data_IF_286207605297
#
_entry.id   IF_286207605297
#
_cell.length_a   1.000
_cell.length_b   1.000
_cell.length_c   1.000
_cell.angle_alpha   90.00
_cell.angle_beta   90.00
_cell.angle_gamma   90.00
#
_symmetry.space_group_name_H-M   'P 1'
#
loop_
_entity.id
_entity.type
_entity.pdbx_description
1 polymer ?
#
# COMPACT_ATOMS: atom_id res chain seq x y z
N UNK A 1 -41.39 -1.88 -12.23
CA UNK A 1 -40.48 -0.09 -12.35
C UNK A 1 -39.46 -0.59 -12.07
N UNK A 2 -38.47 -0.77 -12.55
CA UNK A 2 -37.18 -1.03 -12.91
C UNK A 2 -36.19 0.08 -12.11
N UNK A 3 -35.29 -0.21 -11.29
CA UNK A 3 -34.24 0.76 -10.71
C UNK A 3 -33.56 0.19 -10.30
N UNK A 4 -32.64 -0.24 -11.14
CA UNK A 4 -31.20 -0.36 -11.23
C UNK A 4 -30.38 1.20 -11.11
N UNK A 5 -29.86 1.67 -9.79
CA UNK A 5 -28.75 2.43 -9.59
C UNK A 5 -28.41 2.41 -8.17
N UNK A 6 -27.46 1.34 -8.11
CA UNK A 6 -26.49 1.11 -7.48
C UNK A 6 -25.20 0.79 -8.47
N UNK A 7 -24.26 1.40 -8.85
CA UNK A 7 -23.04 0.69 -9.73
C UNK A 7 -22.27 0.36 -8.02
N UNK A 8 -22.19 -1.23 -8.11
CA UNK A 8 -22.03 -1.94 -7.07
C UNK A 8 -20.38 -1.22 -7.15
N UNK A 9 -20.23 -0.37 -5.60
CA UNK A 9 -18.86 -0.15 -5.51
C UNK A 9 -17.62 -0.95 -5.55
N UNK A 10 -16.88 -1.45 -6.64
CA UNK A 10 -15.90 -2.28 -6.81
C UNK A 10 -15.33 -2.02 -5.41
N UNK A 11 -14.65 -3.21 -4.51
CA UNK A 11 -14.06 -2.93 -3.34
C UNK A 11 -12.86 -3.16 -3.81
N UNK A 12 -11.60 -2.29 -3.93
CA UNK A 12 -10.37 -2.95 -4.09
C UNK A 12 -9.54 -3.41 -2.92
N UNK A 13 -9.20 -4.52 -3.29
CA UNK A 13 -9.12 -5.75 -2.23
C UNK A 13 -7.47 -5.60 -1.92
N UNK A 14 -6.83 -5.28 -2.75
CA UNK A 14 -5.03 -5.50 -2.81
C UNK A 14 -4.63 -4.16 -3.79
N UNK A 15 -3.78 -3.25 -3.52
CA UNK A 15 -3.27 -2.74 -4.61
C UNK A 15 -1.08 -3.27 -4.55
N UNK A 16 -0.83 -3.41 -5.96
CA UNK A 16 0.24 -3.25 -6.23
C UNK A 16 1.16 -2.30 -5.80
N UNK A 17 1.91 -1.45 -5.36
CA UNK A 17 2.90 -0.44 -4.91
C UNK A 17 4.33 -0.94 -6.12
N UNK A 18 4.60 -0.17 -7.02
CA UNK A 18 6.05 -0.04 -7.55
C UNK A 18 6.47 1.44 -6.93
N UNK A 19 8.09 1.13 -6.44
CA UNK A 19 8.15 2.04 -5.47
C UNK A 19 9.98 1.80 -5.55
N UNK A 20 11.02 2.76 -5.63
CA UNK A 20 12.72 2.61 -5.30
C UNK A 20 12.34 1.28 -4.20
N UNK A 21 13.97 0.95 -4.83
CA UNK A 21 14.77 0.30 -3.50
C UNK A 21 16.06 1.19 -2.82
N UNK A 22 15.86 2.81 -3.33
CA UNK A 22 16.46 3.74 -2.44
C UNK A 22 15.24 4.32 -1.69
N UNK A 23 15.76 5.34 -0.72
CA UNK A 23 15.38 5.94 0.32
C UNK A 23 14.68 7.59 -0.91
N UNK A 24 15.32 7.35 -1.98
CA UNK A 24 14.87 9.21 -2.48
C UNK A 24 15.99 9.81 -1.76
N UNK A 25 16.09 11.30 -2.63
CA UNK A 25 17.28 12.66 -1.99
C UNK A 25 16.64 13.04 -0.56
N UNK A 26 15.09 12.73 -0.76
CA UNK A 26 14.25 13.83 0.53
C UNK A 26 13.55 13.00 1.38
N UNK A 27 13.74 13.44 2.50
CA UNK A 27 12.71 12.83 4.10
C UNK A 27 11.60 12.72 3.15
N UNK A 28 10.35 13.44 2.86
CA UNK A 28 9.54 13.33 2.25
C UNK A 28 9.01 11.97 1.97
N UNK A 29 10.18 11.57 1.06
CA UNK A 29 9.52 10.23 -0.04
C UNK A 29 9.22 9.42 1.05
N UNK A 30 10.30 8.84 2.25
CA UNK A 30 10.03 7.79 2.94
C UNK A 30 8.70 8.19 3.75
N UNK A 31 8.42 9.72 4.34
CA UNK A 31 7.36 10.01 5.00
C UNK A 31 6.22 9.39 4.21
N UNK A 32 5.42 9.62 2.88
CA UNK A 32 4.99 9.28 1.91
C UNK A 32 4.44 8.01 1.78
N UNK A 33 5.65 7.23 1.85
CA UNK A 33 5.39 5.78 1.85
C UNK A 33 5.25 5.34 2.84
N UNK A 34 5.69 5.65 3.72
CA UNK A 34 5.29 4.96 5.24
C UNK A 34 3.76 5.26 5.20
N UNK A 35 3.15 6.50 5.88
CA UNK A 35 1.90 6.92 5.13
C UNK A 35 1.32 6.25 4.60
N UNK A 36 1.47 6.08 2.72
CA UNK A 36 0.36 5.28 2.37
C UNK A 36 0.51 4.06 2.65
N UNK A 37 1.40 2.97 3.42
CA UNK A 37 1.16 1.58 3.97
C UNK A 37 0.38 1.36 4.82
N UNK A 38 0.55 2.71 5.81
CA UNK A 38 -0.50 2.91 7.04
C UNK A 38 -2.31 3.11 6.32
N UNK A 39 -2.28 4.06 5.27
CA UNK A 39 -3.56 4.58 4.64
C UNK A 39 -4.47 3.17 4.28
N UNK A 40 -3.18 1.94 3.50
CA UNK A 40 -3.94 1.10 3.26
C UNK A 40 -4.05 -0.27 4.52
N UNK A 41 -3.27 0.02 5.22
CA UNK A 41 -3.71 -1.00 6.53
C UNK A 41 -5.04 -0.53 6.53
N UNK A 42 -4.97 0.48 7.04
CA UNK A 42 -6.60 1.89 7.76
C UNK A 42 -7.81 1.10 7.08
N UNK A 43 -7.23 1.46 6.18
CA UNK A 43 -8.52 0.77 5.04
C UNK A 43 -9.15 -0.85 4.04
N UNK A 44 -7.70 -1.40 5.36
CA UNK A 44 -7.72 -3.04 5.08
C UNK A 44 -8.22 -3.34 3.38
N UNK A 45 -6.62 -2.40 3.10
CA UNK A 45 -6.37 -2.91 1.28
C UNK A 45 -5.02 -3.54 1.76
N UNK A 46 -4.82 -4.72 1.44
CA UNK A 46 -3.59 -5.40 1.60
C UNK A 46 -2.48 -5.03 0.12
N UNK A 47 -1.76 -4.95 0.75
CA UNK A 47 -0.17 -4.20 -0.08
C UNK A 47 0.29 -5.67 -1.10
N UNK A 48 0.27 -5.19 -2.20
CA UNK A 48 1.62 -6.31 -3.09
C UNK A 48 2.34 -5.48 -3.66
N UNK A 49 4.42 -6.10 -3.52
CA UNK A 49 5.59 -5.08 -3.85
C UNK A 49 6.13 -6.34 -3.97
N UNK A 50 7.74 -5.63 -4.34
CA UNK A 50 8.54 -6.44 -5.02
C UNK A 50 9.39 -6.87 -3.88
N UNK A 51 8.45 -6.93 -2.48
CA UNK A 51 9.52 -7.80 -1.50
C UNK A 51 10.71 -7.54 -0.94
N UNK A 52 11.08 -6.58 -1.18
CA UNK A 52 12.79 -6.19 -0.66
C UNK A 52 12.39 -4.84 0.65
N UNK A 53 12.79 -5.24 1.77
CA UNK A 53 12.70 -5.02 2.94
C UNK A 53 13.95 -3.31 3.13
N UNK A 54 14.38 -2.86 1.87
CA UNK A 54 15.13 -1.40 1.67
C UNK A 54 14.80 -0.75 1.07
N UNK A 55 15.15 0.56 1.27
CA UNK A 55 14.65 2.11 0.74
C UNK A 55 12.42 2.36 1.18
N UNK A 56 12.33 2.64 -0.13
CA UNK A 56 10.58 3.23 -0.34
C UNK A 56 10.29 1.16 0.30
N UNK A 57 10.98 0.75 -0.34
CA UNK A 57 9.69 -0.68 -0.86
C UNK A 57 9.55 -0.96 0.78
N UNK A 58 10.70 -0.95 1.12
CA UNK A 58 10.85 -1.15 2.68
C UNK A 58 10.60 -0.21 3.64
N UNK A 59 9.71 1.26 3.74
CA UNK A 59 9.27 1.81 4.15
C UNK A 59 7.56 2.01 3.87
N UNK A 60 7.12 1.42 2.75
CA UNK A 60 5.31 1.06 2.30
C UNK A 60 5.60 -0.19 3.46
N UNK A 61 6.10 -0.98 2.71
CA UNK A 61 5.75 -2.41 3.62
C UNK A 61 5.79 -2.19 5.36
N UNK A 62 6.48 -1.36 5.76
CA UNK A 62 6.50 -0.95 7.51
C UNK A 62 5.21 -0.33 7.71
N UNK A 63 5.10 0.80 6.84
CA UNK A 63 3.69 1.57 7.34
C UNK A 63 2.74 0.50 7.24
N UNK A 64 2.65 -0.51 6.18
CA UNK A 64 1.20 -1.46 6.53
C UNK A 64 1.63 -2.34 7.63
N UNK A 65 2.77 -2.92 8.12
CA UNK A 65 2.73 -4.14 8.63
C UNK A 65 2.32 -3.35 10.19
N UNK A 66 3.03 -2.26 10.64
CA UNK A 66 2.93 -1.50 11.77
C UNK A 66 1.77 -1.14 12.21
N UNK A 67 0.55 -1.09 11.19
CA UNK A 67 -0.95 -0.75 11.56
C UNK A 67 -1.35 -1.81 11.20
N UNK A 68 -1.16 -2.77 11.45
CA UNK A 68 -1.81 -4.18 11.10
C UNK A 68 -2.26 -4.83 9.91
N UNK A 69 -1.66 -4.01 8.84
CA UNK A 69 -2.43 -4.61 7.59
C UNK A 69 -1.38 -5.75 7.07
N UNK A 70 -1.38 -6.54 5.67
CA UNK A 70 -1.08 -7.40 5.05
C UNK A 70 -0.56 -6.73 4.09
N UNK A 71 0.83 -7.17 3.95
CA UNK A 71 2.43 -7.31 2.57
C UNK A 71 2.48 -8.15 2.13
N UNK A 72 2.25 -8.44 0.48
CA UNK A 72 2.53 -9.67 -0.16
C UNK A 72 3.79 -9.33 -0.61
N UNK A 73 5.22 -9.83 -0.75
CA UNK A 73 6.19 -9.54 -1.46
C UNK A 73 6.78 -10.54 -2.61
N UNK A 74 6.57 -10.45 -3.38
CA UNK A 74 6.65 -11.16 -4.96
C UNK A 74 8.35 -10.74 -5.19
N UNK A 75 9.40 -11.73 -5.59
CA UNK A 75 10.25 -11.84 -5.50
C UNK A 75 10.78 -13.08 -6.76
#
# INVERSE_FOLDING_TARGET
MLQNSDAEKKVIRRIAVFCGSSRGTERIFEEQAYELGKTLAVQNIELVYGGANVGLMGTVANGVMENGGKAIGVL
#
